data_IF_354884535764
#
_entry.id   IF_354884535764
#
_cell.length_a   1.000
_cell.length_b   1.000
_cell.length_c   1.000
_cell.angle_alpha   90.00
_cell.angle_beta   90.00
_cell.angle_gamma   90.00
#
_symmetry.space_group_name_H-M   'P 1'
#
loop_
_entity.id
_entity.type
_entity.pdbx_description
1 polymer ?
#
# COMPACT_ATOMS: atom_id res chain seq x y z
N UNK A 1 32.59 -21.34 -4.09
CA UNK A 1 32.31 -21.21 -5.63
C UNK A 1 30.85 -21.98 -5.32
N UNK A 2 30.03 -21.17 -4.87
CA UNK A 2 28.15 -21.52 -5.23
C UNK A 2 27.85 -20.81 -5.91
N UNK A 3 27.61 -21.80 -7.48
CA UNK A 3 26.76 -21.60 -8.88
C UNK A 3 24.95 -21.33 -7.94
N UNK A 4 24.86 -20.07 -8.16
CA UNK A 4 23.33 -19.46 -8.25
C UNK A 4 22.35 -20.76 -8.59
N UNK A 5 21.62 -20.82 -7.66
CA UNK A 5 20.65 -21.93 -7.35
C UNK A 5 19.37 -20.79 -7.73
N UNK A 6 19.01 -20.78 -9.59
CA UNK A 6 18.16 -19.99 -9.94
C UNK A 6 17.38 -21.55 -9.88
N UNK A 7 15.63 -21.44 -9.43
CA UNK A 7 14.91 -22.87 -9.68
C UNK A 7 14.85 -23.00 -10.56
N UNK A 8 14.39 -24.70 -11.26
CA UNK A 8 14.44 -25.23 -12.13
C UNK A 8 13.23 -24.40 -13.31
N UNK A 9 11.99 -24.01 -12.88
CA UNK A 9 10.88 -23.73 -13.05
C UNK A 9 11.17 -22.12 -13.49
N UNK A 10 12.16 -21.44 -13.49
CA UNK A 10 12.17 -20.24 -13.93
C UNK A 10 12.89 -20.20 -15.22
N UNK A 11 13.58 -21.33 -15.61
CA UNK A 11 14.28 -21.54 -17.06
C UNK A 11 13.41 -21.70 -17.94
N UNK A 12 12.26 -22.42 -17.84
CA UNK A 12 10.98 -22.47 -18.82
C UNK A 12 10.17 -20.82 -18.58
N UNK A 13 10.37 -20.41 -17.38
CA UNK A 13 9.68 -19.66 -17.76
C UNK A 13 10.37 -18.10 -17.95
N UNK A 14 11.61 -18.13 -18.01
CA UNK A 14 12.73 -16.76 -17.64
C UNK A 14 12.12 -15.10 -18.47
N UNK A 15 11.83 -14.93 -19.79
CA UNK A 15 10.81 -13.89 -20.13
C UNK A 15 9.41 -13.78 -19.07
N UNK A 16 8.99 -14.23 -18.68
CA UNK A 16 7.60 -14.08 -18.04
C UNK A 16 7.55 -14.40 -16.85
N UNK A 17 8.90 -13.78 -15.87
CA UNK A 17 8.91 -13.95 -14.75
C UNK A 17 9.86 -11.97 -14.33
N UNK A 18 10.21 -12.37 -15.53
CA UNK A 18 10.56 -10.67 -15.67
C UNK A 18 9.89 -9.56 -15.69
N UNK A 19 8.78 -10.24 -16.68
CA UNK A 19 7.91 -9.56 -17.26
C UNK A 19 6.70 -9.26 -15.84
N UNK A 20 6.64 -10.39 -15.19
CA UNK A 20 5.50 -10.26 -13.77
C UNK A 20 6.22 -9.58 -12.94
N UNK A 21 7.56 -9.28 -12.85
CA UNK A 21 8.40 -8.71 -11.59
C UNK A 21 8.20 -6.85 -11.82
N UNK A 22 8.30 -6.86 -13.56
CA UNK A 22 8.39 -5.37 -14.16
C UNK A 22 6.80 -5.05 -13.92
N UNK A 23 5.84 -5.71 -14.01
CA UNK A 23 4.06 -5.50 -14.18
C UNK A 23 3.96 -5.05 -12.36
N UNK A 24 4.48 -5.72 -11.81
CA UNK A 24 4.57 -5.65 -9.67
C UNK A 24 5.04 -4.27 -10.14
N UNK A 25 6.27 -3.99 -10.07
CA UNK A 25 6.85 -2.47 -10.05
C UNK A 25 6.63 -1.57 -10.77
N UNK A 26 5.92 -1.69 -12.01
CA UNK A 26 5.20 -0.12 -12.66
C UNK A 26 4.20 -0.10 -12.30
N UNK A 27 3.35 -1.01 -11.15
CA UNK A 27 1.85 -1.32 -10.74
C UNK A 27 2.35 -0.20 -9.27
N UNK A 28 3.46 -1.05 -8.59
CA UNK A 28 3.50 0.18 -7.48
C UNK A 28 3.97 1.59 -7.63
N UNK A 29 5.39 1.90 -9.13
CA UNK A 29 5.30 3.23 -9.26
C UNK A 29 3.62 3.76 -9.20
N UNK A 30 2.56 3.43 -10.43
CA UNK A 30 1.51 3.86 -10.64
C UNK A 30 0.46 4.09 -9.33
N UNK A 31 0.44 3.09 -8.48
CA UNK A 31 -0.25 3.24 -7.00
C UNK A 31 0.37 4.49 -6.04
N UNK A 32 1.35 5.32 -6.24
CA UNK A 32 1.73 6.57 -5.36
C UNK A 32 2.01 7.69 -5.99
N UNK A 33 2.65 7.37 -7.17
CA UNK A 33 2.90 8.84 -7.89
C UNK A 33 1.39 9.75 -8.27
N UNK A 34 0.11 9.19 -8.45
CA UNK A 34 -1.06 10.46 -8.86
C UNK A 34 -1.37 11.05 -7.77
N UNK A 35 -0.73 10.69 -6.53
CA UNK A 35 -1.65 10.88 -5.40
C UNK A 35 -0.61 11.80 -4.10
N UNK A 36 0.71 11.61 -4.15
CA UNK A 36 1.58 11.92 -3.41
C UNK A 36 2.38 12.93 -3.78
N UNK A 37 1.93 13.64 -5.75
CA UNK A 37 2.15 14.92 -5.73
C UNK A 37 1.49 16.20 -5.93
N UNK A 38 0.15 15.60 -5.42
CA UNK A 38 -1.08 16.57 -5.55
C UNK A 38 -0.60 17.67 -4.32
N UNK A 39 -0.62 17.02 -3.52
CA UNK A 39 -0.08 17.84 -1.83
C UNK A 39 1.23 19.19 -2.14
N UNK A 40 1.89 18.55 -3.09
CA UNK A 40 2.86 19.78 -3.43
C UNK A 40 2.43 21.10 -3.79
N UNK A 41 1.59 20.77 -4.78
CA UNK A 41 0.78 21.66 -5.80
C UNK A 41 -0.62 21.88 -5.12
N UNK A 42 -1.17 21.91 -4.30
CA UNK A 42 -2.25 22.62 -3.48
C UNK A 42 -2.41 23.86 -3.20
N UNK A 43 -1.54 24.27 -2.99
CA UNK A 43 -1.75 25.81 -3.37
C UNK A 43 -2.28 26.61 -4.67
N UNK A 44 -1.32 26.10 -5.56
CA UNK A 44 -1.45 26.39 -7.36
C UNK A 44 -3.39 25.99 -7.35
N UNK A 45 -3.18 25.13 -7.14
CA UNK A 45 -4.67 24.36 -7.22
C UNK A 45 -5.53 25.38 -6.20
N UNK A 46 -5.28 25.77 -4.96
CA UNK A 46 -6.44 26.54 -4.63
C UNK A 46 -6.75 27.95 -5.47
N UNK A 47 -5.51 28.29 -5.62
CA UNK A 47 -5.45 29.88 -6.33
C UNK A 47 -6.02 29.64 -7.65
N UNK A 48 -5.72 29.05 -8.67
CA UNK A 48 -6.48 28.26 -9.78
C UNK A 48 -7.91 28.18 -10.00
N UNK A 49 -8.69 27.34 -8.74
CA UNK A 49 -9.94 27.24 -8.44
C UNK A 49 -10.65 27.06 -7.94
N UNK A 50 -10.18 28.45 -7.07
CA UNK A 50 -11.54 29.27 -5.81
C UNK A 50 -11.53 28.46 -4.82
N UNK A 51 -10.78 26.65 -4.80
CA UNK A 51 -11.40 26.45 -3.61
C UNK A 51 -10.67 26.94 -2.36
N UNK A 52 -11.78 26.37 -1.42
CA UNK A 52 -11.19 26.80 0.15
C UNK A 52 -10.08 25.70 0.58
N UNK A 53 -9.56 25.87 1.49
CA UNK A 53 -8.41 24.61 2.53
C UNK A 53 -8.90 23.51 2.45
N UNK A 54 -10.50 23.74 3.46
CA UNK A 54 -11.19 22.52 3.68
C UNK A 54 -11.25 21.77 2.13
N UNK A 55 -12.13 22.16 1.71
CA UNK A 55 -12.33 21.25 0.35
C UNK A 55 -10.72 21.15 -0.59
N UNK A 56 -9.90 21.34 -0.55
CA UNK A 56 -8.53 21.17 -1.85
C UNK A 56 -8.02 20.14 -0.51
N UNK A 57 -8.26 19.66 0.74
CA UNK A 57 -7.79 19.09 1.43
C UNK A 57 -8.36 17.54 1.54
N UNK A 58 -9.87 17.70 0.79
CA UNK A 58 -10.64 16.41 0.43
C UNK A 58 -9.90 15.78 -0.97
N UNK A 59 -8.89 16.34 -1.27
CA UNK A 59 -8.52 15.75 -2.98
C UNK A 59 -7.56 14.85 -2.07
N UNK A 60 -6.97 14.64 -0.48
CA UNK A 60 -6.15 13.68 0.11
C UNK A 60 -6.67 12.97 0.59
N UNK A 61 -8.03 13.42 0.87
CA UNK A 61 -8.66 12.42 1.87
C UNK A 61 -9.07 11.41 0.70
N UNK A 62 -10.19 11.97 -0.06
CA UNK A 62 -11.13 11.11 -0.97
C UNK A 62 -10.58 10.17 -1.48
N UNK A 63 -9.32 9.72 -2.06
CA UNK A 63 -8.71 8.62 -1.87
C UNK A 63 -8.55 7.62 -0.78
N UNK A 64 -8.43 7.96 0.28
CA UNK A 64 -8.64 7.24 1.32
C UNK A 64 -9.59 6.74 1.90
N UNK A 65 -11.01 7.68 1.83
CA UNK A 65 -12.41 6.86 2.01
C UNK A 65 -12.24 6.06 0.51
N UNK A 66 -11.82 6.36 -1.09
CA UNK A 66 -12.28 5.25 -1.84
C UNK A 66 -10.94 3.61 -1.16
N UNK A 67 -10.20 3.99 -0.73
CA UNK A 67 -9.64 2.70 -0.38
C UNK A 67 -9.95 1.95 1.14
N UNK A 68 -10.57 2.53 1.54
CA UNK A 68 -11.56 1.70 2.79
C UNK A 68 -12.32 1.25 2.16
N UNK A 69 -13.08 1.92 0.87
CA UNK A 69 -14.56 1.01 0.72
C UNK A 69 -14.06 0.19 -0.64
N UNK A 70 -13.45 0.54 -1.38
CA UNK A 70 -12.95 -0.59 -2.40
C UNK A 70 -11.89 -1.41 -2.52
N UNK A 71 -11.25 -1.57 -0.69
CA UNK A 71 -10.58 -2.49 -0.20
C UNK A 71 -11.21 -3.87 -0.06
N UNK A 72 -11.74 -3.84 0.53
CA UNK A 72 -13.67 -4.66 1.15
C UNK A 72 -13.38 -5.60 -0.56
N UNK A 73 -13.90 -5.00 -1.52
CA UNK A 73 -14.21 -5.37 -3.13
C UNK A 73 -13.48 -6.01 -3.42
N UNK A 74 -11.97 -5.71 -3.46
CA UNK A 74 -11.01 -5.74 -4.29
C UNK A 74 -10.51 -7.69 -4.15
N UNK A 75 -10.83 -8.38 -3.41
CA UNK A 75 -10.74 -9.90 -2.96
C UNK A 75 -12.12 -11.05 -3.97
N UNK A 76 -13.02 -9.86 -3.78
CA UNK A 76 -14.20 -10.71 -4.23
C UNK A 76 -13.96 -10.29 -5.46
N UNK A 77 -13.17 -9.01 -6.25
CA UNK A 77 -13.31 -8.47 -8.04
C UNK A 77 -12.24 -9.91 -8.70
N UNK A 78 -10.91 -10.37 -7.53
CA UNK A 78 -10.24 -10.75 -7.92
C UNK A 78 -10.30 -12.52 -8.17
N UNK A 79 -11.22 -12.78 -7.37
CA UNK A 79 -11.87 -14.15 -7.09
C UNK A 79 -12.82 -14.22 -8.17
N UNK A 80 -13.32 -13.48 -9.04
CA UNK A 80 -14.63 -13.52 -10.11
C UNK A 80 -13.54 -13.71 -11.54
N UNK A 81 -12.90 -12.46 -11.40
CA UNK A 81 -12.12 -12.53 -12.72
C UNK A 81 -11.09 -12.87 -12.76
N UNK A 82 -9.97 -13.28 -11.86
CA UNK A 82 -8.58 -13.71 -11.62
C UNK A 82 -7.92 -11.94 -11.44
N UNK A 83 -6.70 -12.23 -10.66
CA UNK A 83 -5.71 -11.36 -9.98
C UNK A 83 -5.85 -10.40 -11.18
N UNK A 84 -4.94 -10.86 -12.00
CA UNK A 84 -4.37 -10.29 -13.29
C UNK A 84 -5.11 -9.46 -14.38
N UNK A 85 -6.40 -9.66 -14.20
CA UNK A 85 -7.47 -8.99 -15.17
C UNK A 85 -8.14 -8.09 -14.20
N UNK A 86 -7.95 -8.22 -12.61
CA UNK A 86 -8.80 -7.13 -12.00
C UNK A 86 -7.67 -5.85 -11.84
N UNK A 87 -6.10 -6.35 -11.62
CA UNK A 87 -5.24 -5.31 -11.94
C UNK A 87 -5.03 -4.50 -13.27
N UNK A 88 -4.95 -5.34 -14.44
CA UNK A 88 -5.30 -4.77 -15.64
C UNK A 88 -5.86 -3.77 -16.23
N UNK A 89 -7.39 -3.91 -15.61
CA UNK A 89 -8.59 -2.99 -15.15
C UNK A 89 -8.27 -1.71 -14.10
N UNK A 90 -7.41 -1.96 -13.28
CA UNK A 90 -7.72 -0.85 -12.08
C UNK A 90 -6.30 -0.18 -12.89
N UNK A 91 -5.47 -0.54 -13.59
CA UNK A 91 -4.71 0.26 -14.65
C UNK A 91 -5.14 1.28 -15.33
N UNK A 92 -6.43 0.64 -16.13
CA UNK A 92 -7.18 1.37 -17.03
C UNK A 92 -7.64 1.93 -16.52
N UNK A 93 -8.42 2.29 -15.17
CA UNK A 93 -9.56 2.99 -14.13
C UNK A 93 -8.47 4.02 -13.64
N UNK A 94 -7.20 3.64 -13.01
CA UNK A 94 -6.46 4.63 -12.93
C UNK A 94 -5.93 5.62 -14.05
N UNK A 95 -5.89 5.10 -15.09
CA UNK A 95 -5.32 5.74 -16.63
C UNK A 95 -6.58 7.22 -16.77
N UNK A 96 -7.68 6.26 -16.72
CA UNK A 96 -8.88 7.36 -16.95
C UNK A 96 -9.43 8.30 -15.84
N UNK A 97 -8.82 8.30 -14.72
CA UNK A 97 -9.06 8.48 -13.30
C UNK A 97 -8.03 9.78 -13.62
N UNK A 98 -7.52 9.82 -14.34
CA UNK A 98 -6.06 11.04 -14.12
C UNK A 98 -6.29 11.68 -15.31
N UNK A 99 -7.02 11.45 -16.69
CA UNK A 99 -7.63 12.15 -17.48
C UNK A 99 -8.75 12.87 -17.16
N UNK A 100 -9.32 12.26 -16.57
CA UNK A 100 -10.75 12.79 -16.09
C UNK A 100 -10.46 13.94 -15.03
N UNK A 101 -9.54 13.63 -14.09
CA UNK A 101 -8.78 14.77 -13.08
C UNK A 101 -8.24 15.85 -13.96
N UNK A 102 -7.69 15.95 -14.85
CA UNK A 102 -7.45 16.70 -15.24
C UNK A 102 -8.38 17.93 -16.46
N UNK A 103 -9.49 17.73 -16.56
CA UNK A 103 -10.14 18.16 -17.35
C UNK A 103 -10.65 19.46 -17.07
N UNK A 104 -11.23 20.44 -17.33
CA UNK A 104 -10.66 21.92 -16.91
C UNK A 104 -12.42 22.13 -15.45
N UNK A 105 -12.50 20.89 -14.66
CA UNK A 105 -14.08 21.19 -14.00
C UNK A 105 -13.62 20.65 -12.50
N UNK A 106 -14.04 21.38 -11.47
CA UNK A 106 -13.65 21.33 -10.19
C UNK A 106 -14.91 19.98 -9.71
N UNK A 107 -15.41 19.52 -10.38
CA UNK A 107 -15.97 18.07 -10.20
C UNK A 107 -15.27 17.34 -11.06
N UNK A 108 -15.21 17.05 -11.78
CA UNK A 108 -13.93 16.76 -13.05
C UNK A 108 -12.70 16.05 -12.13
N UNK A 109 -12.29 17.12 -10.96
CA UNK A 109 -11.13 17.08 -10.40
C UNK A 109 -11.49 16.22 -9.02
N UNK A 110 -12.29 15.97 -8.67
CA UNK A 110 -12.68 15.29 -7.80
C UNK A 110 -13.42 13.79 -8.34
N UNK A 111 -13.98 13.78 -9.07
CA UNK A 111 -14.45 12.32 -9.66
C UNK A 111 -13.43 11.54 -10.09
N UNK A 112 -12.10 12.59 -10.93
CA UNK A 112 -10.85 11.50 -11.44
C UNK A 112 -10.01 11.40 -10.25
N UNK A 113 -10.12 11.99 -8.78
CA UNK A 113 -9.47 11.65 -7.47
C UNK A 113 -9.82 10.38 -7.13
N UNK A 114 -11.08 10.36 -7.21
CA UNK A 114 -11.97 9.24 -6.33
C UNK A 114 -11.83 7.69 -7.46
N UNK A 115 -11.83 7.79 -8.66
CA UNK A 115 -11.47 6.71 -9.36
C UNK A 115 -9.94 5.92 -9.68
N UNK A 116 -9.15 7.42 -9.01
CA UNK A 116 -7.64 7.20 -8.62
C UNK A 116 -7.33 5.74 -7.47
N UNK A 117 -8.10 7.21 -6.50
CA UNK A 117 -8.31 6.38 -5.55
C UNK A 117 -8.75 4.83 -5.30
N UNK A 118 -9.77 4.64 -6.03
CA UNK A 118 -11.01 3.03 -6.27
C UNK A 118 -9.35 2.35 -7.22
N UNK A 119 -8.55 2.68 -8.19
CA UNK A 119 -7.74 1.88 -8.75
C UNK A 119 -6.91 1.08 -7.54
N UNK A 120 -6.10 2.42 -6.69
CA UNK A 120 -4.97 2.15 -5.78
C UNK A 120 -5.68 1.07 -4.66
N UNK A 121 -7.31 1.08 -4.50
CA UNK A 121 -7.62 0.52 -3.38
C UNK A 121 -7.11 -0.89 -3.79
N UNK A 122 -7.52 -1.31 -5.17
CA UNK A 122 -7.27 -2.76 -5.77
C UNK A 122 -6.16 -3.07 -5.55
N UNK A 123 -5.37 -2.65 -6.47
CA UNK A 123 -3.68 -2.51 -6.57
C UNK A 123 -3.03 -2.84 -5.43
N UNK A 124 -3.03 -2.17 -4.14
CA UNK A 124 -2.48 -2.50 -2.86
C UNK A 124 -3.12 -3.66 -2.33
N UNK A 125 -4.59 -3.95 -2.04
CA UNK A 125 -5.09 -5.12 -1.90
C UNK A 125 -4.58 -6.40 -2.47
N UNK A 126 -4.36 -6.18 -4.07
CA UNK A 126 -4.27 -7.63 -4.50
C UNK A 126 -2.83 -7.71 -4.92
N UNK A 127 -1.71 -7.19 -4.54
CA UNK A 127 -0.66 -7.25 -4.66
C UNK A 127 0.41 -8.36 -3.55
N UNK A 128 0.06 -7.82 -2.33
CA UNK A 128 0.40 -9.05 -1.85
C UNK A 128 0.40 -10.21 -1.89
N UNK A 129 -0.99 -10.08 -2.51
CA UNK A 129 -2.04 -12.07 -2.48
C UNK A 129 -0.76 -12.56 -3.95
N UNK A 130 -0.66 -11.64 -4.76
CA UNK A 130 0.19 -12.27 -6.14
C UNK A 130 1.69 -12.39 -6.07
N UNK A 131 2.57 -11.80 -4.92
CA UNK A 131 3.63 -11.86 -4.71
C UNK A 131 3.54 -13.21 -3.71
N UNK A 132 2.53 -13.43 -3.11
CA UNK A 132 2.52 -14.44 -2.00
C UNK A 132 2.41 -16.05 -2.86
N UNK A 133 1.74 -15.67 -4.49
CA UNK A 133 1.22 -16.89 -5.40
C UNK A 133 1.84 -17.10 -5.98
N UNK A 134 2.93 -16.20 -6.84
CA UNK A 134 3.77 -16.25 -7.27
C UNK A 134 5.29 -16.31 -7.12
N UNK A 135 5.74 -16.17 -5.98
CA UNK A 135 7.09 -15.93 -5.22
C UNK A 135 7.02 -16.36 -4.00
N UNK A 136 6.82 -17.48 -3.74
CA UNK A 136 6.03 -17.74 -2.34
C UNK A 136 7.53 -18.21 -1.72
N UNK A 137 8.53 -18.13 -2.21
CA UNK A 137 9.84 -18.38 -1.40
C UNK A 137 10.65 -16.97 -1.60
N UNK A 138 10.54 -16.22 -2.03
CA UNK A 138 11.08 -14.63 -2.38
C UNK A 138 9.96 -13.50 -1.50
N UNK A 139 8.97 -13.96 -0.97
CA UNK A 139 8.13 -12.74 -0.47
C UNK A 139 8.66 -11.70 0.52
N UNK A 140 9.61 -12.00 1.09
CA UNK A 140 10.80 -11.07 1.52
C UNK A 140 11.14 -10.12 0.82
N UNK A 141 11.83 -10.79 -0.99
CA UNK A 141 12.84 -9.68 -1.54
C UNK A 141 10.99 -8.77 -2.25
N UNK A 142 10.54 -9.57 -2.77
CA UNK A 142 9.17 -9.06 -3.66
C UNK A 142 8.45 -7.83 -2.90
N UNK A 143 8.45 -7.93 -1.56
CA UNK A 143 7.47 -7.04 -1.12
C UNK A 143 8.73 -5.69 -1.01
N UNK A 144 9.76 -6.09 -0.23
CA UNK A 144 10.98 -5.36 -0.34
C UNK A 144 10.76 -4.47 -1.49
N UNK A 145 10.79 -4.59 -2.82
CA UNK A 145 10.68 -3.91 -4.07
C UNK A 145 9.76 -3.68 -4.22
N UNK A 146 9.01 -4.01 -3.62
CA UNK A 146 7.18 -3.33 -4.45
C UNK A 146 7.01 -2.18 -3.09
N UNK A 147 7.37 -2.30 -1.71
CA UNK A 147 7.08 -1.01 -0.96
C UNK A 147 8.33 0.03 -1.62
N UNK A 148 9.60 -0.25 -1.46
CA UNK A 148 10.46 0.82 -2.09
C UNK A 148 10.32 1.70 -3.19
N UNK A 149 9.89 0.75 -4.40
CA UNK A 149 9.26 1.05 -5.63
C UNK A 149 8.19 2.61 -5.21
N UNK A 150 7.22 1.78 -4.56
CA UNK A 150 5.79 2.76 -3.79
C UNK A 150 6.69 4.04 -3.28
N UNK A 151 7.29 3.82 -2.34
CA UNK A 151 8.41 4.97 -2.17
C UNK A 151 9.12 5.97 -2.69
N UNK A 152 9.98 5.38 -3.27
CA UNK A 152 10.37 5.97 -4.06
C UNK A 152 10.02 6.77 -5.31
N UNK A 153 9.03 6.54 -5.56
CA UNK A 153 8.09 7.26 -6.94
C UNK A 153 7.27 8.22 -6.35
N UNK A 154 7.04 7.71 -4.78
CA UNK A 154 6.17 9.07 -3.99
C UNK A 154 7.26 9.98 -3.46
N UNK A 155 8.41 9.76 -3.47
CA UNK A 155 9.82 11.11 -3.30
C UNK A 155 9.93 11.57 -4.63
N UNK A 156 9.77 10.88 -5.60
CA UNK A 156 10.21 11.56 -6.79
C UNK A 156 8.70 12.20 -7.72
N UNK A 157 7.55 11.97 -7.04
CA UNK A 157 6.57 12.38 -7.64
C UNK A 157 6.43 13.87 -6.85
N UNK A 158 6.24 13.99 -5.46
CA UNK A 158 6.38 15.14 -4.75
C UNK A 158 7.62 16.31 -4.87
N UNK A 159 8.81 15.83 -5.37
CA UNK A 159 9.91 16.23 -5.77
C UNK A 159 9.72 17.30 -6.90
N UNK A 160 9.10 16.53 -7.98
CA UNK A 160 9.07 16.90 -9.37
C UNK A 160 7.52 18.29 -9.43
N UNK A 161 6.38 17.50 -8.98
CA UNK A 161 5.65 18.34 -8.73
C UNK A 161 5.76 20.03 -9.15
N UNK A 162 6.47 20.61 -8.40
CA UNK A 162 6.13 21.88 -8.00
C UNK A 162 6.47 22.68 -9.43
N UNK A 163 8.50 22.28 -9.79
CA UNK A 163 8.88 22.36 -11.19
C UNK A 163 8.22 22.51 -12.52
N UNK A 164 7.21 20.84 -12.33
CA UNK A 164 6.35 20.70 -13.38
C UNK A 164 4.86 21.43 -13.76
N UNK A 165 4.66 22.12 -12.45
CA UNK A 165 3.31 23.12 -12.23
C UNK A 165 3.70 24.34 -12.88
N UNK A 166 4.88 24.87 -12.58
CA UNK A 166 5.42 26.23 -12.95
C UNK A 166 5.84 26.05 -14.25
N UNK A 167 5.76 24.88 -15.01
CA UNK A 167 6.10 25.03 -16.44
C UNK A 167 4.53 25.68 -17.71
N UNK A 168 5.06 25.04 -18.60
CA UNK A 168 4.25 25.38 -19.47
C UNK A 168 2.64 25.02 -19.46
N UNK A 169 2.52 24.18 -18.99
CA UNK A 169 1.47 23.10 -18.91
C UNK A 169 0.91 23.19 -17.64
N UNK A 170 1.42 23.95 -16.31
CA UNK A 170 0.56 24.48 -15.50
C UNK A 170 0.10 23.13 -14.51
N UNK A 171 -0.40 23.21 -13.40
CA UNK A 171 -0.12 22.26 -12.50
C UNK A 171 -1.14 20.64 -13.16
N UNK A 172 -2.38 21.35 -14.01
CA UNK A 172 -3.19 20.30 -14.60
C UNK A 172 -1.73 19.06 -15.27
N UNK A 173 -0.61 19.79 -16.31
CA UNK A 173 0.09 18.92 -16.80
C UNK A 173 0.89 18.29 -15.53
N UNK A 174 1.61 18.64 -14.46
CA UNK A 174 2.03 17.74 -13.54
C UNK A 174 1.06 17.41 -12.90
N UNK A 175 0.12 16.88 -12.95
CA UNK A 175 -1.16 15.78 -12.78
C UNK A 175 -1.11 14.88 -13.79
N UNK A 176 -1.36 15.24 -15.02
CA UNK A 176 -1.26 14.08 -16.56
C UNK A 176 -0.12 13.97 -16.79
N UNK A 177 1.00 14.07 -16.02
CA UNK A 177 2.33 13.28 -17.00
C UNK A 177 1.97 11.69 -16.46
N UNK A 178 1.60 11.66 -15.26
CA UNK A 178 1.61 9.97 -14.27
C UNK A 178 0.50 8.94 -15.58
N UNK A 179 -0.08 9.88 -16.36
CA UNK A 179 -0.92 8.87 -17.74
C UNK A 179 0.02 7.91 -18.25
N UNK A 180 1.05 8.62 -18.40
CA UNK A 180 2.36 7.78 -19.27
C UNK A 180 2.79 6.60 -18.32
N UNK A 181 3.10 6.85 -16.97
CA UNK A 181 3.23 5.62 -15.76
C UNK A 181 1.87 4.52 -16.12
N UNK A 182 1.19 5.04 -15.64
CA UNK A 182 -0.02 4.45 -16.06
C UNK A 182 -0.43 3.25 -16.79
N UNK A 183 -0.11 4.06 -18.27
CA UNK A 183 -1.08 3.16 -19.47
C UNK A 183 0.24 2.48 -19.61
N UNK A 184 1.28 2.34 -19.51
CA UNK A 184 2.50 1.89 -19.58
C UNK A 184 2.61 0.93 -18.57
N UNK A 185 1.92 0.62 -17.37
CA UNK A 185 1.61 -0.24 -16.60
C UNK A 185 0.84 -1.22 -16.87
N UNK A 186 -0.38 -0.38 -17.47
CA UNK A 186 -1.06 -1.70 -18.09
C UNK A 186 -0.96 -2.39 -19.47
N UNK A 187 -0.28 -1.55 -20.06
CA UNK A 187 0.19 -2.48 -21.30
C UNK A 187 1.43 -3.56 -21.44
N UNK A 188 1.81 -2.99 -20.22
CA UNK A 188 2.76 -4.90 -19.19
C UNK A 188 1.96 -5.57 -19.41
N UNK A 189 0.77 -5.40 -18.06
CA UNK A 189 -0.13 -6.37 -18.12
C UNK A 189 -0.68 -7.67 -19.44
N UNK A 190 -0.85 -6.53 -20.49
CA UNK A 190 -1.53 -7.31 -21.75
C UNK A 190 -1.28 -8.83 -22.31
N UNK A 191 0.09 -8.93 -22.03
CA UNK A 191 0.65 -10.35 -22.44
C UNK A 191 0.33 -11.43 -21.30
N UNK A 192 0.14 -10.95 -19.89
CA UNK A 192 0.26 -11.78 -18.36
C UNK A 192 -1.99 -12.38 -18.37
N UNK A 193 -2.42 -11.62 -19.21
CA UNK A 193 -4.28 -12.09 -19.59
C UNK A 193 -4.12 -13.44 -20.31
N UNK A 194 -3.48 -13.82 -21.14
CA UNK A 194 -4.05 -14.74 -21.72
C UNK A 194 -3.68 -16.67 -21.42
N UNK A 195 -2.73 -16.06 -20.24
CA UNK A 195 -2.20 -17.56 -19.84
C UNK A 195 -3.01 -18.40 -19.14
N UNK A 196 -3.85 -17.57 -18.36
CA UNK A 196 -4.96 -18.18 -17.44
C UNK A 196 -6.08 -18.74 -18.47
N UNK A 197 -6.62 -18.39 -19.19
CA UNK A 197 -7.85 -19.33 -19.90
C UNK A 197 -6.74 -20.55 -20.66
N UNK A 198 -5.60 -20.27 -20.84
CA UNK A 198 -4.50 -22.08 -20.77
C UNK A 198 -5.00 -22.73 -19.67
N UNK A 199 -4.53 -21.99 -18.55
CA UNK A 199 -4.50 -22.97 -17.32
C UNK A 199 -5.80 -23.28 -16.58
N UNK A 200 -6.85 -22.37 -16.78
CA UNK A 200 -8.40 -23.12 -16.70
C UNK A 200 -8.92 -24.13 -17.65
N UNK A 201 -8.72 -24.08 -18.89
CA UNK A 201 -9.04 -25.01 -20.33
C UNK A 201 -8.59 -26.16 -19.85
N UNK A 202 -7.31 -26.51 -19.10
CA UNK A 202 -6.70 -27.65 -18.94
C UNK A 202 -6.60 -28.30 -17.97
N UNK A 203 -7.93 -27.59 -17.15
CA UNK A 203 -8.02 -28.19 -15.66
C UNK A 203 -9.25 -28.67 -16.21
N UNK A 204 -10.00 -28.25 -17.10
CA UNK A 204 -11.58 -28.65 -17.45
C UNK A 204 -11.55 -29.81 -18.26
N UNK A 205 -10.45 -30.06 -19.08
CA UNK A 205 -9.93 -31.25 -20.04
C UNK A 205 -10.14 -32.27 -19.43
N UNK A 206 -8.77 -32.36 -18.33
CA UNK A 206 -8.96 -33.53 -17.80
C UNK A 206 -9.81 -34.22 -16.64
N UNK A 207 -10.51 -33.37 -16.47
CA UNK A 207 -11.98 -34.09 -15.19
C UNK A 207 -12.87 -34.63 -16.07
N UNK A 208 -12.71 -34.53 -17.68
CA UNK A 208 -13.94 -35.17 -18.82
C UNK A 208 -13.16 -36.39 -19.42
N UNK A 209 -11.87 -36.73 -19.70
CA UNK A 209 -11.76 -37.82 -20.34
C UNK A 209 -11.24 -38.63 -19.23
N UNK A 210 -11.76 -38.86 -17.90
CA UNK A 210 -10.84 -39.86 -16.98
C UNK A 210 -12.02 -40.75 -16.42
N UNK A 211 -13.43 -39.83 -16.83
CA UNK A 211 -14.53 -40.66 -16.46
C UNK A 211 -15.35 -41.66 -17.08
N UNK A 212 -14.80 -41.63 -18.24
CA UNK A 212 -15.22 -42.63 -19.60
C UNK A 212 -14.60 -44.53 -19.57
N UNK A 213 -13.04 -44.10 -18.54
CA UNK A 213 -12.12 -45.77 -18.78
C UNK A 213 -12.20 -46.32 -16.83
N UNK A 214 -12.96 -45.91 -16.11
CA UNK A 214 -13.06 -46.32 -14.67
C UNK A 214 -14.01 -47.26 -14.64
N UNK A 215 -14.88 -47.34 -15.21
CA UNK A 215 -16.16 -48.20 -14.63
C UNK A 215 -16.47 -49.45 -14.65
N UNK A 216 -15.16 -50.30 -14.46
CA UNK A 216 -15.12 -51.51 -14.56
C UNK A 216 -13.55 -52.06 -13.40
N UNK A 217 -13.22 -51.22 -12.15
CA UNK A 217 -12.78 -51.81 -11.49
C UNK A 217 -13.72 -51.54 -10.02
N UNK A 218 -14.14 -52.22 -9.38
CA UNK A 218 -14.30 -51.79 -8.12
C UNK A 218 -13.61 -51.90 -6.93
N UNK A 219 -12.86 -50.97 -6.46
CA UNK A 219 -12.20 -50.26 -5.15
C UNK A 219 -12.76 -49.44 -4.35
N UNK A 220 -13.32 -49.40 -3.07
CA UNK A 220 -13.91 -48.51 -2.05
C UNK A 220 -13.23 -47.30 -2.16
N UNK A 221 -13.49 -46.50 -2.37
CA UNK A 221 -12.93 -44.94 -1.99
C UNK A 221 -13.04 -44.09 -1.00
N UNK A 222 -11.98 -43.75 0.18
CA UNK A 222 -12.55 -42.89 1.53
C UNK A 222 -13.17 -41.88 1.07
N UNK A 223 -14.19 -41.31 1.50
CA UNK A 223 -15.04 -40.03 1.31
C UNK A 223 -14.15 -38.97 1.68
N UNK A 224 -12.97 -39.10 1.97
CA UNK A 224 -12.48 -37.79 2.19
C UNK A 224 -11.82 -36.38 1.09
N UNK A 225 -11.96 -36.76 -0.13
CA UNK A 225 -11.25 -35.79 -0.85
C UNK A 225 -12.34 -35.52 -2.02
N UNK A 226 -13.21 -34.25 -1.57
CA UNK A 226 -13.49 -33.58 -2.35
C UNK A 226 -12.88 -31.77 -2.88
N UNK A 227 -13.11 -31.98 -3.76
CA UNK A 227 -12.75 -30.34 -4.13
C UNK A 227 -13.60 -29.65 -4.03
N UNK A 228 -12.71 -28.50 -2.90
CA UNK A 228 -13.17 -27.44 -2.33
C UNK A 228 -14.13 -26.39 -3.51
N UNK A 229 -15.32 -26.57 -3.70
CA UNK A 229 -15.96 -25.54 -4.78
C UNK A 229 -16.36 -23.93 -3.84
N UNK A 230 -16.57 -23.26 -4.77
CA UNK A 230 -16.96 -21.66 -4.79
C UNK A 230 -16.99 -20.68 -2.74
N UNK A 231 -17.99 -22.24 -2.11
CA UNK A 231 -18.27 -21.88 -0.58
C UNK A 231 -17.45 -21.40 0.18
N UNK A 232 -15.60 -21.65 0.12
CA UNK A 232 -14.46 -21.62 0.88
C UNK A 232 -14.45 -19.82 0.96
N UNK A 233 -14.53 -19.24 -0.44
CA UNK A 233 -14.29 -17.89 -0.64
C UNK A 233 -15.31 -17.03 0.33
N UNK A 234 -16.20 -17.33 0.91
CA UNK A 234 -17.25 -16.66 1.47
C UNK A 234 -17.04 -16.98 3.03
N UNK A 235 -16.79 -18.19 3.20
CA UNK A 235 -16.31 -18.82 4.40
C UNK A 235 -15.39 -18.28 5.41
N UNK A 236 -14.01 -18.18 4.36
CA UNK A 236 -12.76 -17.74 4.67
C UNK A 236 -12.74 -15.99 4.91
N UNK A 237 -13.40 -15.35 4.51
CA UNK A 237 -13.83 -13.76 4.64
C UNK A 237 -14.48 -13.82 5.84
N UNK A 238 -14.98 -14.78 6.33
CA UNK A 238 -15.74 -14.62 7.66
C UNK A 238 -15.26 -14.75 8.82
N UNK A 239 -14.17 -16.08 8.65
CA UNK A 239 -13.30 -16.20 9.46
C UNK A 239 -12.05 -15.19 9.72
N UNK A 240 -12.11 -14.37 8.99
CA UNK A 240 -11.13 -13.30 8.80
C UNK A 240 -11.10 -12.47 10.27
N UNK A 241 -12.45 -11.81 9.83
CA UNK A 241 -12.56 -10.83 10.90
C UNK A 241 -13.08 -11.20 12.10
N UNK A 242 -13.32 -12.35 12.65
CA UNK A 242 -12.89 -13.01 13.70
C UNK A 242 -11.72 -13.41 14.10
N UNK A 243 -10.87 -13.16 13.57
CA UNK A 243 -9.44 -13.53 14.23
C UNK A 243 -8.56 -12.84 14.55
N UNK A 244 -8.18 -12.95 15.86
CA UNK A 244 -7.20 -11.71 16.38
C UNK A 244 -6.32 -11.64 15.74
N UNK A 245 -5.63 -12.50 14.88
CA UNK A 245 -4.41 -11.80 14.66
C UNK A 245 -4.44 -10.82 13.64
N UNK A 246 -5.76 -10.83 12.61
CA UNK A 246 -6.02 -10.15 11.86
C UNK A 246 -6.26 -8.65 12.09
N UNK A 247 -6.95 -8.67 13.54
CA UNK A 247 -7.27 -7.09 13.74
C UNK A 247 -6.07 -6.52 14.77
N UNK A 248 -4.71 -7.45 15.20
CA UNK A 248 -3.74 -6.96 15.27
C UNK A 248 -2.88 -6.27 14.17
N UNK A 249 -3.00 -7.07 12.86
CA UNK A 249 -2.58 -6.50 11.88
C UNK A 249 -3.43 -5.24 11.41
N UNK A 250 -4.61 -5.10 11.25
CA UNK A 250 -5.30 -4.15 10.94
C UNK A 250 -4.81 -3.19 11.93
N UNK A 251 -5.09 -3.11 13.22
CA UNK A 251 -4.50 -2.38 14.26
C UNK A 251 -2.77 -1.06 13.42
N UNK A 252 -1.94 -2.36 13.72
CA UNK A 252 -0.80 -1.85 13.19
C UNK A 252 -1.10 -1.21 11.36
N UNK A 253 -1.61 -1.48 10.57
CA UNK A 253 -1.85 -0.90 9.36
C UNK A 253 -2.55 0.07 9.50
N UNK A 254 -3.37 0.28 10.84
CA UNK A 254 -3.93 1.86 10.54
C UNK A 254 -3.21 2.68 11.65
N UNK A 255 -2.76 2.18 12.60
CA UNK A 255 -1.74 3.27 13.09
C UNK A 255 -0.77 3.92 12.28
N UNK A 256 -0.15 2.84 11.94
CA UNK A 256 1.19 3.17 10.85
C UNK A 256 0.86 4.55 10.14
N UNK A 257 -0.75 3.91 9.35
CA UNK A 257 -0.98 4.78 8.62
C UNK A 257 -1.69 6.36 8.94
N UNK A 258 -1.68 6.74 9.84
CA UNK A 258 -2.08 8.01 10.70
C UNK A 258 -0.68 8.51 10.56
N UNK A 259 0.54 7.93 11.39
CA UNK A 259 1.38 8.63 11.25
C UNK A 259 2.29 8.95 10.00
N UNK A 260 2.10 8.04 9.11
CA UNK A 260 2.19 8.65 7.66
C UNK A 260 1.41 9.72 7.05
N UNK A 261 0.43 9.61 7.14
CA UNK A 261 -0.46 11.06 6.37
C UNK A 261 -0.38 11.95 7.13
N UNK A 262 -0.30 12.23 8.84
CA UNK A 262 -0.50 13.20 9.59
C UNK A 262 1.30 14.17 8.88
N UNK A 263 2.21 13.18 8.75
CA UNK A 263 3.50 13.54 8.49
C UNK A 263 3.14 14.30 7.32
N UNK A 264 3.09 13.67 6.36
CA UNK A 264 3.05 14.28 5.19
C UNK A 264 1.91 16.01 4.93
N UNK A 265 0.88 15.73 5.85
CA UNK A 265 -0.20 16.84 5.78
C UNK A 265 0.48 18.14 6.54
N UNK A 266 0.77 17.86 7.80
CA UNK A 266 1.50 19.22 8.64
C UNK A 266 2.79 19.28 9.33
N UNK A 267 3.97 17.73 8.82
CA UNK A 267 5.31 17.67 8.91
C UNK A 267 6.04 19.18 8.69
N UNK A 268 5.61 20.01 7.46
CA UNK A 268 6.20 21.23 6.64
C UNK A 268 5.83 22.53 7.76
N UNK A 269 4.40 22.44 8.24
CA UNK A 269 4.29 23.58 8.84
C UNK A 269 4.32 23.57 10.57
N UNK A 270 4.38 22.17 11.24
CA UNK A 270 4.81 21.97 12.32
C UNK A 270 6.58 22.41 12.28
N UNK A 271 7.07 22.40 11.54
CA UNK A 271 8.33 22.86 11.33
C UNK A 271 8.56 24.06 11.07
N UNK A 272 7.94 25.07 10.17
CA UNK A 272 7.59 26.66 9.98
C UNK A 272 7.47 26.97 11.44
N UNK A 273 6.65 26.74 12.56
CA UNK A 273 5.96 27.39 13.86
C UNK A 273 7.49 27.09 14.42
N UNK A 274 8.25 25.81 13.95
CA UNK A 274 9.31 26.15 15.29
C UNK A 274 10.78 26.88 14.21
N UNK A 275 10.43 27.62 13.70
CA UNK A 275 11.66 28.28 13.18
C UNK A 275 12.27 28.21 11.91
N UNK A 276 12.16 26.92 11.21
CA UNK A 276 12.48 26.87 10.02
C UNK A 276 11.62 27.78 8.42
N UNK A 277 12.32 27.88 7.87
CA UNK A 277 12.06 28.35 6.60
C UNK A 277 10.58 27.50 5.79
N UNK A 278 9.93 27.98 5.13
CA UNK A 278 9.35 26.92 4.36
C UNK A 278 10.13 26.15 3.37
N UNK A 279 10.88 26.34 2.72
CA UNK A 279 11.63 25.31 1.68
C UNK A 279 12.58 24.70 2.86
N UNK A 280 12.96 24.92 3.89
CA UNK A 280 14.07 24.11 4.81
C UNK A 280 12.93 22.94 5.39
N UNK A 281 11.77 23.19 5.55
CA UNK A 281 10.66 22.62 5.94
C UNK A 281 10.24 21.36 4.80
N UNK A 282 10.16 21.83 3.49
CA UNK A 282 9.91 21.32 2.59
C UNK A 282 11.02 20.15 2.52
N UNK A 283 12.41 20.32 2.20
CA UNK A 283 13.22 19.74 2.46
C UNK A 283 13.11 18.52 3.55
N UNK A 284 13.44 18.60 4.87
CA UNK A 284 12.52 17.79 5.42
C UNK A 284 11.77 17.23 5.48
N UNK A 285 10.64 17.27 4.60
CA UNK A 285 9.62 16.13 4.36
C UNK A 285 10.13 15.36 3.26
N UNK A 286 10.74 16.26 2.39
CA UNK A 286 11.53 15.10 1.20
C UNK A 286 12.53 14.22 1.58
N UNK A 287 13.34 14.60 3.10
CA UNK A 287 14.59 13.70 3.03
C UNK A 287 13.65 12.80 3.93
N UNK A 288 12.75 12.69 4.85
CA UNK A 288 11.96 11.70 5.76
C UNK A 288 11.34 10.57 4.66
N UNK A 289 10.90 11.53 4.09
CA UNK A 289 10.40 9.99 2.37
C UNK A 289 11.91 8.95 2.05
N UNK A 290 12.83 9.77 1.78
CA UNK A 290 13.90 9.51 0.68
C UNK A 290 14.61 8.22 2.20
N UNK A 291 14.44 8.59 3.15
CA UNK A 291 15.43 7.71 4.23
C UNK A 291 14.23 6.51 4.66
N UNK A 292 12.89 6.70 4.71
CA UNK A 292 11.77 5.59 4.73
C UNK A 292 12.14 4.76 3.82
N UNK A 293 12.73 5.05 2.61
CA UNK A 293 13.08 4.08 1.47
C UNK A 293 14.11 2.81 1.99
N UNK A 294 14.91 3.29 2.74
CA UNK A 294 16.17 2.44 3.80
C UNK A 294 15.10 1.24 4.71
N UNK A 295 14.06 1.76 5.24
CA UNK A 295 13.48 1.00 5.99
C UNK A 295 12.35 0.08 5.58
N UNK A 296 11.28 0.87 4.31
CA UNK A 296 10.60 -0.06 3.27
C UNK A 296 11.63 -1.14 2.72
N UNK A 297 12.56 -0.85 2.10
CA UNK A 297 13.67 -2.45 1.49
C UNK A 297 13.85 -3.18 2.51
N UNK A 298 14.53 -2.67 3.97
CA UNK A 298 15.32 -3.71 4.72
C UNK A 298 14.35 -4.59 5.48
N UNK A 299 13.04 -3.80 6.23
CA UNK A 299 12.96 -4.50 7.43
C UNK A 299 11.47 -6.05 6.65
N UNK A 300 10.95 -5.59 5.56
CA UNK A 300 10.48 -7.00 4.97
C UNK A 300 11.30 -7.74 4.69
N UNK A 301 12.92 -7.82 3.93
CA UNK A 301 13.93 -9.07 4.27
C UNK A 301 14.57 -9.55 5.54
N UNK A 302 14.21 -8.38 6.29
CA UNK A 302 14.50 -9.27 7.48
C UNK A 302 13.37 -9.94 8.46
N UNK A 303 12.13 -9.76 8.45
CA UNK A 303 10.77 -10.02 8.93
C UNK A 303 10.51 -11.80 7.82
N UNK A 304 11.17 -11.64 6.90
CA UNK A 304 10.90 -12.97 6.10
C UNK A 304 11.73 -13.96 6.45
N UNK A 305 13.15 -13.72 7.06
CA UNK A 305 14.20 -14.05 7.71
C UNK A 305 14.19 -14.69 8.98
N UNK A 306 12.84 -14.11 9.67
CA UNK A 306 13.26 -13.84 11.12
C UNK A 306 11.74 -15.38 11.62
N UNK A 307 12.11 -15.29 12.49
CA UNK A 307 11.05 -16.53 13.21
C UNK A 307 9.85 -16.15 13.73
N UNK A 308 10.45 -14.50 14.66
CA UNK A 308 8.96 -14.22 15.26
C UNK A 308 9.67 -12.55 15.09
N UNK A 309 8.81 -11.35 14.62
CA UNK A 309 9.13 -10.04 14.34
C UNK A 309 8.49 -9.20 15.22
N UNK A 310 8.49 -9.56 16.86
CA UNK A 310 7.80 -8.98 17.40
C UNK A 310 8.45 -7.69 17.72
N UNK A 311 9.93 -7.84 18.51
CA UNK A 311 11.42 -6.76 18.62
C UNK A 311 11.54 -6.01 17.50
N UNK A 312 11.44 -6.30 16.11
CA UNK A 312 11.92 -5.41 15.20
C UNK A 312 10.63 -5.00 14.68
N UNK A 313 9.29 -5.02 14.92
CA UNK A 313 7.81 -4.12 14.52
C UNK A 313 8.32 -3.16 16.23
N UNK A 314 8.83 -3.47 17.50
CA UNK A 314 8.92 -2.29 18.59
C UNK A 314 9.92 -1.52 18.22
N UNK A 315 10.95 -2.09 17.60
CA UNK A 315 12.22 -1.11 17.75
C UNK A 315 12.14 -0.37 16.51
N UNK A 316 11.27 -0.80 15.30
CA UNK A 316 10.99 0.40 14.27
C UNK A 316 9.80 1.59 14.98
N UNK A 317 9.08 0.65 15.52
CA UNK A 317 7.75 1.44 15.55
C UNK A 317 8.67 2.83 16.92
N UNK A 318 9.51 2.38 18.21
CA UNK A 318 10.08 3.54 18.90
C UNK A 318 10.83 4.29 18.24
N UNK A 319 11.51 4.15 17.24
CA UNK A 319 11.87 5.21 16.12
C UNK A 319 10.75 6.43 16.23
N UNK A 320 9.79 6.06 15.40
CA UNK A 320 8.76 6.69 15.40
C UNK A 320 8.45 7.54 16.63
N UNK A 321 8.42 6.73 18.23
CA UNK A 321 8.40 7.42 19.27
C UNK A 321 9.12 8.46 19.19
N UNK A 322 10.70 8.35 19.16
CA UNK A 322 11.63 9.41 19.69
C UNK A 322 11.75 10.48 18.76
N UNK A 323 11.19 10.06 17.05
CA UNK A 323 11.20 11.21 16.54
C UNK A 323 10.21 12.07 16.34
N UNK A 324 9.05 11.72 16.91
CA UNK A 324 8.23 12.88 17.15
C UNK A 324 8.04 13.40 18.88
N UNK A 325 8.77 12.08 19.56
CA UNK A 325 8.98 13.15 20.77
C UNK A 325 10.15 14.31 20.58
N UNK A 326 11.03 13.96 19.72
CA UNK A 326 12.10 14.75 19.56
C UNK A 326 11.74 16.08 18.51
N UNK A 327 10.30 15.81 17.96
CA UNK A 327 10.31 17.18 16.99
C UNK A 327 9.25 17.59 18.59
N UNK A 328 8.56 16.95 19.12
CA UNK A 328 8.02 18.09 20.30
C UNK A 328 8.48 18.45 21.26
N UNK A 329 9.61 17.95 21.96
CA UNK A 329 10.05 18.40 23.30
C UNK A 329 11.57 19.00 23.03
N UNK A 330 12.29 18.48 21.94
CA UNK A 330 13.52 18.82 21.67
C UNK A 330 13.70 20.12 20.86
N UNK A 331 15.41 20.60 20.96
CA UNK A 331 15.16 22.03 20.25
C UNK A 331 15.39 21.79 18.70
N UNK A 332 15.41 22.98 17.75
CA UNK A 332 15.61 22.55 16.29
C UNK A 332 16.82 22.46 15.90
N UNK A 333 17.66 22.22 16.52
CA UNK A 333 19.21 21.52 16.13
C UNK A 333 18.91 20.14 16.22
N UNK A 334 17.81 19.31 16.62
CA UNK A 334 17.55 18.14 16.89
C UNK A 334 16.75 17.53 15.37
N UNK A 335 15.71 18.75 14.89
CA UNK A 335 14.89 18.50 14.27
C UNK A 335 15.01 17.42 12.80
N UNK A 336 16.45 17.58 12.41
CA UNK A 336 17.22 17.23 10.91
C UNK A 336 16.97 14.92 11.74
N UNK A 337 17.54 15.29 13.25
CA UNK A 337 17.85 14.10 13.24
C UNK A 337 16.40 13.41 14.10
N UNK A 338 15.66 14.12 14.18
CA UNK A 338 14.25 13.56 14.67
C UNK A 338 13.60 13.09 13.39
N UNK A 339 13.92 14.01 11.95
CA UNK A 339 13.26 13.63 11.10
C UNK A 339 13.95 12.36 10.38
N UNK A 340 15.25 11.85 10.68
CA UNK A 340 15.65 10.88 10.33
C UNK A 340 15.27 9.50 10.93
N UNK A 341 15.13 9.92 12.45
CA UNK A 341 14.46 8.65 12.88
C UNK A 341 13.37 8.19 12.31
N UNK A 342 12.39 9.56 12.23
CA UNK A 342 11.19 9.02 11.60
C UNK A 342 10.88 8.71 10.08
N UNK A 343 11.61 8.72 9.13
CA UNK A 343 11.85 8.53 8.20
C UNK A 343 12.45 6.93 7.84
N UNK A 344 13.14 6.63 8.97
CA UNK A 344 13.41 5.38 8.98
C UNK A 344 12.37 4.84 9.33
N UNK A 345 12.15 5.04 10.50
CA UNK A 345 10.65 4.13 11.35
C UNK A 345 9.14 4.28 10.36
N UNK A 346 9.39 5.45 9.74
CA UNK A 346 8.06 4.93 9.16
C UNK A 346 8.16 4.43 8.07
N UNK A 347 9.09 4.51 6.89
CA UNK A 347 9.17 3.32 6.00
C UNK A 347 9.45 1.64 6.26
N UNK A 348 9.94 1.54 7.98
CA UNK A 348 9.98 0.13 8.43
C UNK A 348 8.66 -0.61 8.86
N UNK A 349 7.83 0.80 9.44
CA UNK A 349 6.51 0.01 9.48
C UNK A 349 5.28 -0.21 8.72
N UNK A 350 6.08 0.87 7.71
CA UNK A 350 4.89 0.40 6.49
C UNK A 350 5.70 -0.49 5.95
N UNK A 351 6.62 -1.25 6.06
CA UNK A 351 7.58 -2.79 4.89
C UNK A 351 6.38 -3.46 6.04
N UNK A 352 7.14 -3.55 7.39
CA UNK A 352 6.37 -4.74 8.28
C UNK A 352 5.04 -4.76 7.45
N UNK A 353 3.90 -3.79 7.57
CA UNK A 353 2.32 -4.07 7.92
C UNK A 353 2.15 -4.95 6.68
N UNK A 354 2.94 -4.37 5.62
CA UNK A 354 2.94 -5.01 3.85
C UNK A 354 3.03 -6.58 3.97
N UNK A 355 4.10 -6.72 4.36
CA UNK A 355 4.53 -7.99 4.67
C UNK A 355 4.09 -9.15 5.57
N UNK A 356 3.37 -8.59 6.73
CA UNK A 356 2.77 -9.11 7.61
C UNK A 356 1.49 -9.98 6.85
N UNK A 357 0.63 -9.36 6.10
CA UNK A 357 -0.49 -9.78 4.88
C UNK A 357 -0.06 -11.39 4.23
N UNK A 358 1.19 -11.32 3.89
CA UNK A 358 1.55 -12.50 3.61
C UNK A 358 1.96 -13.79 4.17
N UNK A 359 3.12 -13.06 5.73
CA UNK A 359 3.28 -13.64 6.79
C UNK A 359 2.46 -14.42 7.86
N UNK A 360 1.14 -13.56 8.08
CA UNK A 360 0.12 -14.49 8.24
C UNK A 360 -0.85 -15.21 8.20
N UNK A 361 -0.82 -15.25 6.99
CA UNK A 361 -1.78 -16.25 6.33
C UNK A 361 -1.12 -17.24 5.46
N UNK A 362 -1.82 -18.36 5.71
CA UNK A 362 -1.58 -19.78 4.83
C UNK A 362 -1.60 -19.53 3.39
N UNK A 363 -2.78 -18.84 2.69
CA UNK A 363 -3.09 -19.11 1.02
C UNK A 363 -2.98 -17.67 0.69
N UNK A 364 -3.31 -17.93 -0.66
CA UNK A 364 -3.37 -16.48 -1.49
C UNK A 364 -4.27 -15.53 -1.30
N UNK A 365 -5.98 -16.46 -1.02
CA UNK A 365 -7.17 -15.80 -0.69
C UNK A 365 -6.82 -15.14 0.72
N UNK A 366 -6.45 -15.85 1.74
CA UNK A 366 -6.02 -15.59 3.16
C UNK A 366 -5.37 -14.02 2.88
N UNK A 367 -4.33 -14.50 2.23
CA UNK A 367 -3.68 -12.91 2.45
C UNK A 367 -4.15 -11.28 1.80
N UNK A 368 -4.75 -11.80 0.69
CA UNK A 368 -5.57 -10.72 0.00
C UNK A 368 -6.94 -10.31 0.98
N UNK A 369 -7.48 -10.95 1.55
CA UNK A 369 -8.52 -11.25 1.99
C UNK A 369 -8.25 -10.14 3.69
N UNK A 370 -6.96 -10.53 4.39
CA UNK A 370 -6.12 -9.97 5.14
C UNK A 370 -5.83 -8.40 4.69
N UNK A 371 -5.33 -8.31 3.73
CA UNK A 371 -4.78 -7.06 3.14
C UNK A 371 -6.28 -6.22 2.72
N UNK A 372 -7.26 -6.83 2.63
CA UNK A 372 -8.48 -6.03 2.15
C UNK A 372 -9.01 -5.41 3.98
N UNK A 373 -8.95 -6.55 4.63
CA UNK A 373 -9.61 -6.25 6.01
C UNK A 373 -8.73 -4.53 6.61
N UNK A 374 -7.67 -4.96 6.79
CA UNK A 374 -6.47 -4.36 7.36
C UNK A 374 -6.40 -2.92 6.75
N UNK A 375 -6.14 -2.76 4.91
CA UNK A 375 -6.20 -1.60 4.56
C UNK A 375 -7.72 -0.97 4.77
N UNK A 376 -8.26 -1.26 4.39
CA UNK A 376 -10.48 -0.86 4.89
C UNK A 376 -10.00 -0.26 5.90
N UNK A 377 -9.75 -0.47 7.08
CA UNK A 377 -10.04 -0.02 8.38
C UNK A 377 -9.13 0.45 8.52
N UNK A 378 -8.04 0.32 7.90
CA UNK A 378 -6.36 0.81 8.28
C UNK A 378 -6.93 2.42 7.63
N UNK A 379 -6.89 2.24 6.63
CA UNK A 379 -7.71 3.75 5.77
C UNK A 379 -8.71 4.68 6.56
N UNK A 380 -9.72 3.92 7.25
CA UNK A 380 -10.43 4.57 7.65
C UNK A 380 -10.34 5.54 8.77
N UNK A 381 -8.86 5.11 9.63
CA UNK A 381 -8.43 5.42 10.72
C UNK A 381 -7.35 6.67 10.08
N UNK A 382 -6.54 6.23 9.07
CA UNK A 382 -5.90 7.19 8.80
C UNK A 382 -6.64 8.12 8.05
N UNK A 383 -7.23 8.60 7.78
CA UNK A 383 -8.95 9.68 7.21
C UNK A 383 -9.05 10.57 7.80
N UNK A 384 -9.37 9.91 8.96
CA UNK A 384 -9.52 10.93 10.54
C UNK A 384 -8.12 11.42 10.97
N UNK A 385 -6.69 11.05 10.46
CA UNK A 385 -5.97 11.48 10.99
C UNK A 385 -5.58 13.06 10.87
N UNK A 386 -4.93 13.66 9.43
CA UNK A 386 -4.95 14.90 8.95
C UNK A 386 -6.38 15.99 9.30
N UNK A 387 -7.27 15.10 9.14
CA UNK A 387 -8.49 16.73 9.71
C UNK A 387 -8.25 16.82 10.97
N UNK A 388 -8.28 15.85 11.89
CA UNK A 388 -8.39 15.92 13.89
C UNK A 388 -7.19 16.48 13.96
N UNK A 389 -5.91 16.23 13.36
CA UNK A 389 -5.06 17.13 13.96
C UNK A 389 -4.98 18.72 13.27
N UNK A 390 -5.55 18.89 12.18
CA UNK A 390 -5.45 20.18 11.71
C UNK A 390 -6.90 21.00 13.26
N UNK A 391 -7.88 20.15 13.46
CA UNK A 391 -8.52 20.75 14.58
C UNK A 391 -8.64 20.55 16.01
N UNK A 392 -7.18 19.80 16.59
CA UNK A 392 -6.63 20.18 17.62
C UNK A 392 -5.67 21.04 17.69
N UNK A 393 -4.81 21.36 16.48
CA UNK A 393 -4.07 22.70 16.04
C UNK A 393 -5.23 24.15 16.13
N UNK A 394 -5.91 24.17 15.36
CA UNK A 394 -7.15 25.27 15.73
C UNK A 394 -7.73 25.33 16.87
N UNK A 395 -7.91 23.87 17.90
CA UNK A 395 -8.83 24.23 19.27
C UNK A 395 -7.13 24.87 20.09
N UNK A 396 -6.35 24.55 20.20
CA UNK A 396 -5.48 24.41 21.30
C UNK A 396 -4.42 25.81 21.02
N UNK A 397 -4.52 26.13 19.49
CA UNK A 397 -3.47 27.23 19.45
C UNK A 397 -1.85 26.74 19.08
N UNK A 398 -1.84 25.41 19.08
CA UNK A 398 -0.58 25.39 18.94
C UNK A 398 0.04 23.82 18.55
N UNK A 399 1.00 23.55 17.87
CA UNK A 399 0.99 22.48 17.41
C UNK A 399 1.79 21.18 18.75
N UNK A 400 1.58 21.59 19.93
CA UNK A 400 2.05 20.55 21.09
C UNK A 400 1.08 19.63 21.41
N UNK A 401 -0.12 20.01 21.14
CA UNK A 401 -1.31 18.84 21.36
C UNK A 401 -1.21 18.02 20.18
N UNK A 402 -1.26 18.33 19.06
CA UNK A 402 -1.07 17.52 18.06
C UNK A 402 -0.16 16.42 18.01
N UNK A 403 1.42 17.35 18.75
CA UNK A 403 2.42 15.83 18.51
C UNK A 403 2.71 15.42 19.84
N UNK A 404 1.76 16.21 21.32
CA UNK A 404 1.60 14.72 22.04
C UNK A 404 1.14 14.01 21.77
N UNK A 405 -0.32 13.77 20.95
CA UNK A 405 -1.68 13.22 20.51
C UNK A 405 -0.24 11.86 19.35
N UNK A 406 0.29 12.43 18.45
CA UNK A 406 1.01 11.25 17.25
C UNK A 406 1.87 10.80 18.09
N UNK A 407 2.49 11.59 19.49
CA UNK A 407 3.42 10.56 19.68
C UNK A 407 2.48 9.26 20.74
N UNK A 408 1.65 9.77 20.93
CA UNK A 408 0.73 8.56 21.73
C UNK A 408 0.18 7.53 21.04
N UNK A 409 0.07 7.80 19.68
CA UNK A 409 -0.13 7.09 18.17
C UNK A 409 1.34 6.02 18.25
N UNK A 410 2.21 7.11 18.15
CA UNK A 410 3.48 5.93 18.20
C UNK A 410 3.78 5.10 18.95
N UNK A 411 2.98 5.08 20.14
CA UNK A 411 3.01 3.83 21.45
C UNK A 411 2.28 2.65 21.28
N UNK A 412 1.02 3.09 20.44
CA UNK A 412 0.10 2.50 20.26
C UNK A 412 0.20 1.74 18.80
N UNK A 413 1.01 2.09 17.89
CA UNK A 413 1.66 1.64 16.92
C UNK A 413 3.37 0.53 17.26
N UNK A 414 3.86 0.72 18.19
CA UNK A 414 4.43 -0.14 19.04
C UNK A 414 4.16 -1.23 19.73
N UNK A 415 2.92 -1.47 20.62
CA UNK A 415 1.93 -1.92 20.84
C UNK A 415 1.33 -2.95 20.27
N UNK A 416 0.46 -2.57 19.15
CA UNK A 416 0.03 -3.53 18.43
C UNK A 416 1.06 -3.99 16.90
N UNK A 417 2.32 -3.35 16.75
CA UNK A 417 3.11 -4.16 15.73
C UNK A 417 4.00 -5.33 17.18
N UNK A 418 4.39 -5.04 17.80
CA UNK A 418 5.02 -5.65 18.84
C UNK A 418 3.63 -7.34 19.15
N UNK A 419 2.66 -7.11 19.06
CA UNK A 419 1.48 -8.09 19.22
C UNK A 419 1.23 -9.05 17.66
N UNK A 420 1.22 -8.29 16.73
CA UNK A 420 0.76 -8.69 15.12
C UNK A 420 2.29 -9.37 14.73
N UNK A 421 3.38 -8.97 15.41
CA UNK A 421 5.07 -9.55 15.60
C UNK A 421 4.87 -10.94 15.98
N UNK A 422 3.90 -11.38 17.20
CA UNK A 422 3.80 -12.54 17.38
C UNK A 422 3.82 -13.89 16.24
N UNK A 423 4.55 -14.60 16.37
CA UNK A 423 4.21 -16.21 15.85
C UNK A 423 2.47 -16.27 15.68
N UNK A 424 2.11 -16.34 14.39
CA UNK A 424 0.50 -17.03 14.30
C UNK A 424 -0.35 -16.63 13.27
N UNK A 425 -0.97 -17.57 12.83
CA UNK A 425 -1.64 -17.30 11.37
C UNK A 425 -3.03 -16.60 11.49
N UNK A 426 -3.83 -16.35 10.79
CA UNK A 426 -5.35 -15.76 10.69
C UNK A 426 -6.16 -17.22 10.99
N UNK A 427 -6.18 -18.34 10.75
CA UNK A 427 -6.94 -19.41 10.88
C UNK A 427 -7.20 -19.53 12.66
N UNK A 428 -6.47 -19.55 12.90
CA UNK A 428 -5.91 -19.65 14.57
C UNK A 428 -7.10 -19.50 15.64
N UNK A 429 -8.09 -19.48 15.55
CA UNK A 429 -9.55 -19.66 16.13
C UNK A 429 -10.35 -20.51 16.09
#
# INVERSE_FOLDING_TARGET
MNKTIVPALLRERGASVWLLVTAVLLTAAALRSPITGVGAIIGEIEAATGLSHTLSGMLTTLPLIAFAVFALAAPGLSAKFGIERTLFFSMILMTGGILVRSLPSVTALFAGTALIGIAIAIGNVLLPGLIKRDFPQQVGLMTSLFTTCLTFWAAISSGISVPLSQGPLGWRGALTIWVALTAVSALVWLPLLPRLDKASGRNGQTTGANHSRISEVGVATDPASRPSTQGEATGTRFRIWRSPVAWLVTMFMGFQSILFYVSISWLPDILQERGMSAEQAGWMLSLMQLISMAGSFLMPLLAARSNSQKWLTAATAALCVIGFGGIWAGPVSLAALSILLLGIGSGSTFGLAIVFFSLRSRTTEQASALSGMAQSVGYVLAAFGPTLFGYLHDFSGSWDTPLAVITGVSILTALFGYAAGRKGYVDAA
#
